data_IF_658967357729
#
_entry.id   IF_658967357729
#
_cell.length_a   1.000
_cell.length_b   1.000
_cell.length_c   1.000
_cell.angle_alpha   90.00
_cell.angle_beta   90.00
_cell.angle_gamma   90.00
#
_symmetry.space_group_name_H-M   'P 1'
#
loop_
_entity.id
_entity.type
_entity.pdbx_description
1 polymer ?
#
# COMPACT_ATOMS: atom_id res chain seq x y z
N UNK A 1 10.39 -11.29 19.16
CA UNK A 1 10.31 -10.66 18.18
C UNK A 1 8.91 -10.49 17.86
N UNK A 2 8.53 -9.10 18.14
CA UNK A 2 6.70 -8.53 17.48
C UNK A 2 7.01 -9.16 15.91
N UNK A 3 5.31 -9.52 15.73
CA UNK A 3 5.17 -9.86 14.53
C UNK A 3 5.26 -8.42 13.64
N UNK A 4 6.04 -8.28 12.63
CA UNK A 4 5.89 -7.43 11.33
C UNK A 4 3.77 -6.61 11.14
N UNK A 5 4.03 -5.54 11.42
CA UNK A 5 2.55 -5.18 11.47
C UNK A 5 1.82 -5.29 10.16
N UNK A 6 1.47 -5.89 10.16
CA UNK A 6 0.25 -6.21 8.39
C UNK A 6 0.16 -4.88 7.83
N UNK A 7 0.73 -4.51 6.61
CA UNK A 7 0.46 -3.32 6.05
C UNK A 7 -1.26 -3.88 5.30
N UNK A 8 -2.09 -2.49 5.26
CA UNK A 8 -3.10 -2.64 4.70
C UNK A 8 -3.15 -1.47 3.21
N UNK A 9 -3.59 -1.70 2.45
CA UNK A 9 -3.29 -1.02 1.02
C UNK A 9 -5.12 -0.69 0.70
N UNK A 10 -5.47 0.18 0.70
CA UNK A 10 -6.79 0.83 0.17
C UNK A 10 -6.85 1.81 -0.88
N UNK A 11 -7.20 1.68 -1.80
CA UNK A 11 -7.32 2.41 -3.05
C UNK A 11 -8.68 3.43 -3.68
N UNK A 12 -8.80 4.51 -3.62
CA UNK A 12 -9.77 5.69 -3.31
C UNK A 12 -9.36 6.31 -5.01
N UNK A 13 -10.40 7.21 -5.19
CA UNK A 13 -10.61 8.33 -6.38
C UNK A 13 -9.17 9.46 -6.22
N UNK A 14 -8.97 9.57 -4.87
CA UNK A 14 -7.88 10.12 -4.89
C UNK A 14 -6.82 10.06 -4.52
N UNK A 15 -6.46 8.41 -4.82
CA UNK A 15 -5.16 7.79 -5.07
C UNK A 15 -5.17 6.33 -4.50
N UNK A 16 -3.91 6.15 -3.32
CA UNK A 16 -3.77 5.09 -2.59
C UNK A 16 -2.99 5.46 -1.06
N UNK A 17 -3.54 4.74 -0.31
CA UNK A 17 -3.25 4.61 0.91
C UNK A 17 -2.79 3.24 1.70
N UNK A 18 -1.87 3.81 2.55
CA UNK A 18 -1.27 2.56 3.31
C UNK A 18 -1.43 2.68 4.53
N UNK A 19 -2.50 2.01 5.29
CA UNK A 19 -2.47 2.06 6.64
C UNK A 19 -1.86 1.04 7.76
N UNK A 20 -1.23 1.18 8.57
CA UNK A 20 -0.77 -0.24 9.42
C UNK A 20 -2.45 -0.51 9.99
N UNK A 21 -2.60 -1.67 10.05
CA UNK A 21 -3.65 -2.37 10.42
C UNK A 21 -3.62 -1.97 11.77
N UNK A 22 -5.50 -2.46 12.58
CA UNK A 22 -5.65 -2.31 13.90
C UNK A 22 -4.86 -3.59 14.95
N UNK A 23 -4.36 -2.67 16.00
CA UNK A 23 -4.99 -1.22 16.85
C UNK A 23 -4.83 0.16 16.49
N UNK A 24 -3.75 0.50 15.30
CA UNK A 24 -3.27 1.55 15.01
C UNK A 24 -3.94 1.63 13.82
N UNK A 25 -4.59 2.13 13.19
CA UNK A 25 -5.60 2.51 12.08
C UNK A 25 -4.39 3.59 11.36
N UNK A 26 -3.52 3.90 11.43
CA UNK A 26 -2.44 5.18 10.94
C UNK A 26 -1.41 4.80 9.98
N UNK A 27 -1.78 5.50 8.83
CA UNK A 27 -0.91 5.75 7.42
C UNK A 27 0.71 5.70 7.47
N UNK A 28 1.10 4.78 6.96
CA UNK A 28 2.35 4.29 6.95
C UNK A 28 3.13 4.92 6.28
N UNK A 29 4.44 5.49 6.62
CA UNK A 29 5.00 6.81 5.66
C UNK A 29 6.63 5.39 5.20
N UNK A 30 6.09 4.32 5.38
CA UNK A 30 7.07 3.21 4.41
C UNK A 30 7.14 3.56 3.10
N UNK A 31 5.93 3.86 2.26
CA UNK A 31 6.00 4.02 0.85
C UNK A 31 5.30 5.46 0.96
N UNK A 32 5.73 6.19 -0.34
CA UNK A 32 5.08 7.57 -0.63
C UNK A 32 3.42 7.44 -1.42
N UNK A 33 2.40 8.02 -0.84
CA UNK A 33 1.44 8.47 -1.79
C UNK A 33 1.73 9.25 -2.85
N UNK A 34 1.09 8.15 -3.49
CA UNK A 34 0.86 8.74 -5.03
C UNK A 34 -0.08 9.03 -5.62
N UNK A 35 -0.39 10.20 -5.73
CA UNK A 35 -1.58 11.41 -6.23
C UNK A 35 -1.78 10.97 -7.96
N UNK A 36 -3.15 10.60 -8.34
CA UNK A 36 -2.70 10.92 -9.65
C UNK A 36 -3.29 9.87 -10.81
N UNK A 37 -2.50 8.87 -10.40
CA UNK A 37 -2.51 7.50 -11.20
C UNK A 37 -3.35 6.55 -10.75
N UNK A 38 -4.07 6.53 -11.80
CA UNK A 38 -5.56 5.13 -11.06
C UNK A 38 -5.02 3.93 -11.53
N UNK A 39 -4.19 3.87 -10.64
CA UNK A 39 -3.78 2.24 -10.38
C UNK A 39 -4.75 0.94 -10.25
N UNK A 40 -4.46 -0.05 -11.19
CA UNK A 40 -5.63 -1.12 -11.39
C UNK A 40 -4.71 -2.03 -10.89
N UNK A 41 -3.53 -2.79 -10.73
CA UNK A 41 -2.66 -3.66 -10.48
C UNK A 41 -1.73 -3.39 -8.85
N UNK A 42 -1.71 -4.63 -8.03
CA UNK A 42 -1.46 -4.41 -6.93
C UNK A 42 -0.56 -5.35 -6.66
N UNK A 43 0.71 -5.83 -6.19
CA UNK A 43 1.09 -7.06 -5.53
C UNK A 43 2.03 -6.43 -4.76
N UNK A 44 2.07 -7.41 -3.82
CA UNK A 44 2.89 -7.28 -2.16
C UNK A 44 4.23 -8.60 -2.77
N UNK A 45 5.34 -8.73 -2.09
CA UNK A 45 6.53 -9.35 -2.10
C UNK A 45 5.83 -10.22 -0.77
N UNK A 46 6.14 -11.55 -0.23
CA UNK A 46 5.15 -12.28 0.13
C UNK A 46 5.84 -11.56 1.76
N UNK A 47 6.88 -11.09 2.01
CA UNK A 47 7.25 -10.86 3.00
C UNK A 47 6.78 -9.29 3.57
N UNK A 48 6.37 -8.52 2.33
CA UNK A 48 5.85 -7.09 2.38
C UNK A 48 6.73 -6.16 2.90
N UNK A 49 7.55 -6.23 2.20
CA UNK A 49 8.90 -4.97 2.66
C UNK A 49 8.61 -4.22 0.74
N UNK A 50 8.47 -5.26 -0.36
CA UNK A 50 8.24 -4.36 -1.54
C UNK A 50 6.55 -4.23 -2.13
N UNK A 51 6.93 -3.33 -2.54
CA UNK A 51 5.14 -3.70 -3.18
C UNK A 51 5.45 -3.29 -4.97
N UNK A 52 4.64 -3.56 -5.78
CA UNK A 52 4.95 -3.40 -7.20
C UNK A 52 3.62 -2.90 -7.78
N UNK A 53 3.10 -2.03 -8.67
CA UNK A 53 1.99 -1.76 -8.80
C UNK A 53 1.65 -1.28 -10.27
N UNK A 54 1.00 -1.27 -11.50
CA UNK A 54 0.63 -1.10 -12.59
C UNK A 54 -0.53 -0.02 -13.31
N UNK A 55 -0.82 0.25 -14.11
CA UNK A 55 -1.93 0.55 -14.88
C UNK A 55 -2.07 0.26 -16.12
N UNK A 56 -1.89 -0.83 -16.47
CA UNK A 56 -1.58 -1.89 -17.73
C UNK A 56 -1.35 -1.00 -18.61
N UNK A 57 -0.52 0.23 -18.45
CA UNK A 57 -0.12 0.79 -19.91
C UNK A 57 1.24 0.13 -20.16
N UNK A 58 1.18 -0.17 -21.96
CA UNK A 58 2.68 -0.92 -21.95
C UNK A 58 3.81 -0.50 -22.64
#
# INVERSE_FOLDING_TARGET
>A
MAPSMPLLTLGGSEGQYRVNRPPHFMESTLFPRKSGKNCKIYTFSKDGTLCAWGNGEK
#
